data_IF_168638659766
#
_entry.id   IF_168638659766
#
_cell.length_a   1.000
_cell.length_b   1.000
_cell.length_c   1.000
_cell.angle_alpha   90.00
_cell.angle_beta   90.00
_cell.angle_gamma   90.00
#
_symmetry.space_group_name_H-M   'P 1'
#
loop_
_entity.id
_entity.type
_entity.pdbx_description
1 polymer ?
#
# COMPACT_ATOMS: atom_id res chain seq x y z
N UNK A 1 11.58 -8.45 6.59
CA UNK A 1 10.07 -9.39 6.45
C UNK A 1 11.43 -10.01 5.51
N UNK A 2 10.98 -11.73 6.02
CA UNK A 2 11.80 -12.75 4.74
C UNK A 2 10.79 -12.58 3.74
N UNK A 3 11.34 -12.51 2.64
CA UNK A 3 9.94 -12.23 1.07
C UNK A 3 9.31 -13.62 0.52
N UNK A 4 10.12 -14.33 1.55
CA UNK A 4 9.40 -16.10 1.11
C UNK A 4 8.16 -16.60 2.35
N UNK A 5 7.81 -15.89 3.08
CA UNK A 5 6.57 -15.77 3.45
C UNK A 5 5.15 -15.29 3.32
N UNK A 6 5.33 -14.71 1.95
CA UNK A 6 4.02 -14.17 1.67
C UNK A 6 3.41 -15.13 0.49
N UNK A 7 2.01 -15.07 0.87
CA UNK A 7 1.22 -15.59 0.04
C UNK A 7 0.76 -15.07 -0.98
N UNK A 8 -0.40 -15.00 -1.53
CA UNK A 8 -1.09 -14.53 -2.86
C UNK A 8 -0.93 -12.49 -2.55
N UNK A 9 -0.39 -11.83 -3.62
CA UNK A 9 -0.23 -10.59 -3.34
C UNK A 9 -2.18 -10.05 -4.08
N UNK A 10 -2.96 -10.47 -3.50
CA UNK A 10 -4.09 -10.09 -4.17
C UNK A 10 -4.32 -8.46 -4.41
N UNK A 11 -4.03 -7.36 -3.47
CA UNK A 11 -3.68 -6.36 -4.33
C UNK A 11 -3.03 -5.87 -5.05
N UNK A 12 -1.90 -6.44 -5.33
CA UNK A 12 -1.23 -5.84 -6.85
C UNK A 12 -1.85 -7.11 -8.51
N UNK A 13 -1.96 -8.46 -8.09
CA UNK A 13 -2.47 -9.26 -8.55
C UNK A 13 -3.77 -9.60 -9.37
N UNK A 14 -4.34 -8.64 -8.93
CA UNK A 14 -5.99 -8.45 -9.80
C UNK A 14 -5.59 -7.35 -10.40
N UNK A 15 -5.21 -6.50 -10.54
CA UNK A 15 -4.56 -5.36 -11.45
C UNK A 15 -3.99 -5.99 -12.73
N UNK A 16 -3.24 -6.70 -12.90
CA UNK A 16 -2.44 -7.45 -13.71
C UNK A 16 -3.40 -8.78 -14.47
N UNK A 17 -4.03 -9.13 -13.78
CA UNK A 17 -5.54 -9.79 -14.63
C UNK A 17 -6.05 -8.93 -14.86
N UNK A 18 -7.03 -7.71 -14.69
CA UNK A 18 -7.56 -6.81 -15.28
C UNK A 18 -6.79 -6.31 -16.44
N UNK A 19 -5.54 -6.02 -16.32
CA UNK A 19 -5.15 -5.14 -17.43
C UNK A 19 -5.11 -4.02 -17.70
N UNK A 20 -5.47 -3.53 -15.77
CA UNK A 20 -5.35 -1.90 -15.06
C UNK A 20 -4.26 -1.28 -14.94
N UNK A 21 -3.73 -0.54 -15.22
CA UNK A 21 -2.75 0.79 -15.23
C UNK A 21 -2.25 0.95 -13.78
N UNK A 22 -1.81 0.87 -12.76
CA UNK A 22 -2.06 1.34 -11.69
C UNK A 22 0.04 1.43 -11.33
N UNK A 23 -0.20 2.36 -9.81
CA UNK A 23 1.28 3.22 -9.37
C UNK A 23 1.02 3.46 -7.84
N UNK A 24 1.69 3.82 -7.41
CA UNK A 24 1.77 3.34 -6.05
C UNK A 24 2.98 4.96 -5.00
N UNK A 25 2.07 5.21 -4.02
CA UNK A 25 2.27 6.75 -3.85
C UNK A 25 2.59 6.27 -2.24
N UNK A 26 4.21 6.87 -1.97
CA UNK A 26 4.23 7.00 -0.59
C UNK A 26 3.58 7.84 0.40
N UNK A 27 2.84 7.20 1.62
CA UNK A 27 2.15 8.09 2.16
C UNK A 27 2.80 8.48 3.83
N UNK A 28 3.27 7.61 4.36
CA UNK A 28 4.36 8.16 5.56
C UNK A 28 5.11 6.66 6.06
N UNK A 29 5.06 6.67 7.31
CA UNK A 29 6.27 5.33 8.15
C UNK A 29 5.51 4.90 8.80
N UNK A 30 5.67 3.18 8.66
CA UNK A 30 4.96 2.35 10.09
C UNK A 30 5.70 2.66 11.38
N UNK A 31 4.81 2.58 12.34
CA UNK A 31 4.89 3.24 13.64
C UNK A 31 4.09 2.28 14.46
N UNK A 32 4.70 0.91 15.20
CA UNK A 32 3.70 0.45 16.29
C UNK A 32 2.97 1.04 17.60
N UNK A 33 3.25 1.98 17.97
CA UNK A 33 2.37 2.52 18.85
C UNK A 33 1.41 3.24 18.04
N UNK A 34 1.38 3.77 17.09
CA UNK A 34 0.10 4.44 15.89
C UNK A 34 -0.65 2.83 15.77
N UNK A 35 -0.20 2.04 15.27
CA UNK A 35 -0.56 1.20 14.77
C UNK A 35 -1.41 0.16 15.61
N UNK A 36 -1.37 0.01 17.17
CA UNK A 36 -1.65 -0.76 18.34
C UNK A 36 -2.98 -1.26 18.00
N UNK A 37 -3.87 0.20 17.98
CA UNK A 37 -5.25 0.12 18.16
C UNK A 37 -6.04 -0.65 17.14
N UNK A 38 -5.17 0.17 15.79
CA UNK A 38 -5.87 -1.22 14.56
C UNK A 38 -5.53 -2.52 14.40
N UNK A 39 -4.53 -3.17 15.22
CA UNK A 39 -4.61 -4.37 15.60
C UNK A 39 -5.79 -5.23 15.95
N UNK A 40 -6.48 -6.29 14.86
CA UNK A 40 -7.49 -7.18 15.60
C UNK A 40 -6.47 -8.12 16.17
N UNK A 41 -7.36 -8.06 17.30
CA UNK A 41 -6.73 -9.83 18.31
C UNK A 41 -6.96 -10.89 17.83
N UNK A 42 -8.34 -11.39 16.82
CA UNK A 42 -9.11 -11.76 16.67
C UNK A 42 -8.65 -12.66 15.03
N UNK A 43 -8.07 -11.71 14.12
CA UNK A 43 -7.55 -11.78 13.09
C UNK A 43 -6.56 -12.83 12.59
N UNK A 44 -6.81 -13.98 12.13
CA UNK A 44 -5.61 -14.17 11.67
C UNK A 44 -4.90 -13.79 9.96
N UNK A 45 -3.84 -13.18 10.28
CA UNK A 45 -2.99 -12.37 9.15
C UNK A 45 -1.86 -13.88 8.70
N UNK A 46 -2.05 -13.85 7.70
CA UNK A 46 -0.92 -14.67 6.89
C UNK A 46 -0.26 -13.86 5.84
N UNK A 47 1.47 -13.63 6.49
CA UNK A 47 1.60 -13.70 7.48
C UNK A 47 1.62 -13.43 8.45
N UNK A 48 2.19 -13.77 9.86
CA UNK A 48 1.61 -12.98 11.01
C UNK A 48 2.24 -11.71 11.09
N UNK A 49 1.37 -10.60 11.72
CA UNK A 49 1.99 -9.31 11.57
C UNK A 49 2.95 -9.29 12.89
N UNK A 50 3.77 -8.63 12.50
CA UNK A 50 5.42 -8.64 13.49
C UNK A 50 5.56 -7.20 13.35
N UNK A 51 4.95 -6.25 14.41
CA UNK A 51 5.36 -4.98 14.70
C UNK A 51 6.56 -4.35 14.40
N UNK A 52 7.57 -4.84 15.66
CA UNK A 52 9.05 -4.58 15.27
C UNK A 52 9.56 -5.24 14.17
N UNK A 53 9.24 -6.22 13.28
CA UNK A 53 9.55 -6.35 11.80
C UNK A 53 9.21 -5.27 11.10
N UNK A 54 8.37 -4.22 11.14
CA UNK A 54 7.88 -3.51 10.04
C UNK A 54 7.99 -1.95 10.54
N UNK A 55 8.71 -1.92 11.86
CA UNK A 55 8.74 -0.15 12.42
C UNK A 55 10.00 0.03 11.66
N UNK A 56 9.52 1.63 10.97
CA UNK A 56 9.59 2.57 10.26
C UNK A 56 9.89 2.20 8.83
N UNK A 57 9.37 1.18 8.38
CA UNK A 57 9.08 0.63 6.95
C UNK A 57 8.40 1.71 6.13
N UNK A 58 8.38 1.95 5.23
CA UNK A 58 7.44 2.83 3.93
C UNK A 58 6.63 2.15 3.96
N UNK A 59 5.30 3.27 4.15
CA UNK A 59 3.84 2.76 4.21
C UNK A 59 3.56 3.51 2.59
N UNK A 60 2.44 3.11 1.53
CA UNK A 60 2.10 3.35 0.70
C UNK A 60 0.91 2.70 0.12
N UNK A 61 0.38 4.04 -0.91
CA UNK A 61 -1.35 3.80 -1.45
C UNK A 61 -0.51 3.12 -2.84
N UNK A 62 -2.03 2.61 -3.16
CA UNK A 62 -1.57 1.91 -4.68
C UNK A 62 -2.89 2.70 -4.93
N UNK A 63 -3.01 3.19 -6.44
CA UNK A 63 -3.63 4.37 -7.18
C UNK A 63 -3.91 3.31 -8.28
N UNK A 64 -5.11 2.86 -8.78
CA UNK A 64 -5.83 2.44 -9.69
C UNK A 64 -6.18 2.92 -11.16
N UNK A 65 -6.00 3.34 -12.78
CA UNK A 65 -6.93 3.56 -13.52
C UNK A 65 -7.95 2.49 -14.16
N UNK A 66 -8.63 2.89 -15.00
CA UNK A 66 -9.05 2.22 -16.12
C UNK A 66 -8.42 1.98 -16.97
N UNK A 67 -8.44 0.83 -17.61
CA UNK A 67 -7.69 0.55 -19.06
C UNK A 67 -7.22 1.66 -19.89
N UNK A 68 -6.21 1.80 -20.49
CA UNK A 68 -5.42 3.06 -21.62
C UNK A 68 -5.75 4.13 -20.88
N UNK A 69 -5.50 4.08 -19.46
CA UNK A 69 -5.83 5.31 -19.06
C UNK A 69 -4.53 6.10 -18.43
N UNK A 70 -3.27 5.58 -18.65
CA UNK A 70 -2.02 5.85 -18.29
C UNK A 70 -1.25 7.28 -17.74
N UNK A 71 -1.93 8.29 -18.65
CA UNK A 71 -1.30 9.42 -18.45
C UNK A 71 -2.87 9.86 -17.67
N UNK A 72 -3.92 9.95 -17.40
CA UNK A 72 -4.79 10.40 -16.31
C UNK A 72 -4.05 10.26 -15.13
N UNK A 73 -3.89 8.98 -14.85
CA UNK A 73 -3.40 8.07 -13.86
C UNK A 73 -2.38 8.83 -13.11
N UNK A 74 -1.24 9.08 -14.36
CA UNK A 74 -0.25 9.46 -13.35
C UNK A 74 -0.23 11.01 -13.13
N UNK A 75 -1.36 11.92 -13.67
CA UNK A 75 -1.95 13.30 -13.38
C UNK A 75 -2.47 13.19 -11.79
N UNK A 76 -3.24 12.23 -12.50
CA UNK A 76 -4.39 11.79 -10.97
C UNK A 76 -3.34 11.63 -9.52
N UNK A 77 -2.03 10.81 -9.84
CA UNK A 77 -1.03 10.08 -8.71
C UNK A 77 -0.31 11.37 -8.13
N UNK A 78 0.09 12.41 -9.42
CA UNK A 78 0.76 13.87 -9.03
C UNK A 78 -0.03 14.67 -8.42
N UNK A 79 -1.56 14.89 -8.55
CA UNK A 79 -2.56 15.23 -7.38
C UNK A 79 -2.69 15.12 -5.92
N UNK A 80 -2.49 13.51 -6.35
CA UNK A 80 -2.49 12.91 -4.82
C UNK A 80 -1.23 13.34 -3.75
N UNK A 81 -0.08 13.25 -4.89
CA UNK A 81 1.18 13.25 -3.89
C UNK A 81 1.59 14.44 -3.30
N UNK A 82 1.20 15.92 -4.34
CA UNK A 82 1.06 17.42 -3.20
C UNK A 82 0.07 17.58 -2.48
N UNK A 83 -1.22 16.99 -2.52
CA UNK A 83 -2.10 16.88 -0.98
C UNK A 83 -1.69 16.23 -0.10
N UNK A 84 -0.74 14.85 -0.14
CA UNK A 84 -0.40 14.60 0.69
C UNK A 84 0.90 14.81 1.37
N UNK A 85 1.92 15.86 0.27
CA UNK A 85 2.78 16.68 1.01
C UNK A 85 2.67 18.58 2.21
N UNK A 86 1.42 18.60 1.37
CA UNK A 86 0.41 19.76 1.38
C UNK A 86 -0.48 19.14 3.42
N UNK A 87 -0.55 18.46 3.26
CA UNK A 87 -1.36 17.86 4.18
C UNK A 87 -0.26 17.47 5.99
N UNK A 88 0.82 16.80 5.52
CA UNK A 88 1.72 16.51 6.36
C UNK A 88 2.35 17.63 7.59
#
# INVERSE_FOLDING_TARGET
MPHDTYGIPFYTVVHNLLDYPAGILLVGVANKELDAPFLRMDAKYEPPYNPDAVEGMPAHVQIVGRPTMDEELLEVMKMIEKMLKEGA
#
